data_IF_342104002531
#
_entry.id   IF_342104002531
#
_cell.length_a   1.000
_cell.length_b   1.000
_cell.length_c   1.000
_cell.angle_alpha   90.00
_cell.angle_beta   90.00
_cell.angle_gamma   90.00
#
_symmetry.space_group_name_H-M   'P 1'
#
loop_
_entity.id
_entity.type
_entity.pdbx_description
1 polymer ?
#
# COMPACT_ATOMS: atom_id res chain seq x y z
N UNK A 1 -13.97 25.08 10.03
CA UNK A 1 -14.69 24.41 8.81
C UNK A 1 -13.30 23.24 8.36
N UNK A 2 -13.07 21.95 8.49
CA UNK A 2 -11.98 21.42 8.09
C UNK A 2 -12.26 21.16 6.42
N UNK A 3 -12.00 21.64 5.69
CA UNK A 3 -11.96 20.64 4.50
C UNK A 3 -10.92 19.49 4.55
N UNK A 4 -11.80 18.03 4.86
CA UNK A 4 -11.26 17.13 4.80
C UNK A 4 -10.30 16.98 4.01
N UNK A 5 -9.36 16.42 4.20
CA UNK A 5 -8.34 15.98 2.92
C UNK A 5 -8.55 15.01 2.64
N UNK A 6 -8.95 14.75 1.28
CA UNK A 6 -9.32 13.51 0.45
C UNK A 6 -8.03 13.65 -0.13
N UNK A 7 -7.37 12.08 0.23
CA UNK A 7 -6.58 11.03 -0.65
C UNK A 7 -6.90 10.42 -1.00
N UNK A 8 -6.98 10.53 -2.79
CA UNK A 8 -7.14 9.54 -3.59
C UNK A 8 -5.65 8.64 -3.80
N UNK A 9 -6.11 7.04 -3.98
CA UNK A 9 -5.07 6.48 -4.03
C UNK A 9 -5.28 6.27 -5.58
N UNK A 10 -4.36 5.86 -6.38
CA UNK A 10 -4.69 4.92 -7.18
C UNK A 10 -3.85 3.70 -7.85
N UNK A 11 -3.88 2.89 -7.73
CA UNK A 11 -2.84 1.42 -7.74
C UNK A 11 -2.66 1.04 -9.15
N UNK A 12 -1.98 0.50 -9.30
CA UNK A 12 -1.17 0.05 -10.87
C UNK A 12 -0.39 -0.94 -10.66
N UNK A 13 -0.66 -2.31 -11.46
CA UNK A 13 0.19 -3.45 -11.41
C UNK A 13 0.54 -3.92 -13.02
N UNK A 14 1.64 -3.79 -13.10
CA UNK A 14 2.33 -4.33 -14.38
C UNK A 14 2.59 -5.90 -14.17
N UNK A 15 2.17 -6.56 -15.38
CA UNK A 15 2.17 -8.14 -15.20
C UNK A 15 2.96 -8.54 -16.49
N UNK A 16 3.88 -9.13 -16.70
CA UNK A 16 4.59 -10.09 -17.66
C UNK A 16 3.62 -10.59 -18.86
N UNK A 17 3.27 -9.60 -20.01
CA UNK A 17 2.42 -10.22 -20.43
C UNK A 17 3.39 -11.55 -21.25
N UNK A 18 2.88 -12.55 -21.57
CA UNK A 18 3.16 -13.54 -22.33
C UNK A 18 3.73 -13.09 -23.60
N UNK A 19 4.70 -13.12 -25.01
CA UNK A 19 4.69 -12.97 -26.05
C UNK A 19 3.70 -13.14 -26.99
N UNK A 20 2.57 -13.78 -26.67
CA UNK A 20 1.93 -14.15 -27.73
C UNK A 20 0.21 -13.88 -27.65
N UNK A 21 -0.10 -12.64 -27.21
CA UNK A 21 -1.26 -12.03 -27.41
C UNK A 21 -1.18 -12.15 -28.69
N UNK A 22 -0.88 -12.09 -29.87
CA UNK A 22 -0.85 -11.71 -31.35
C UNK A 22 -1.21 -13.26 -32.17
N UNK A 23 -3.08 -12.67 -32.00
CA UNK A 23 -3.59 -13.57 -32.57
C UNK A 23 -5.07 -14.56 -31.61
N UNK A 24 -5.55 -13.87 -30.72
CA UNK A 24 -6.58 -14.61 -29.54
C UNK A 24 -6.98 -13.31 -28.49
N UNK A 25 -7.83 -13.58 -28.03
CA UNK A 25 -8.91 -12.59 -27.11
C UNK A 25 -8.43 -12.62 -25.82
N UNK A 26 -7.66 -11.69 -25.48
CA UNK A 26 -7.88 -11.38 -23.88
C UNK A 26 -8.91 -12.47 -23.23
N UNK A 27 -8.23 -13.17 -21.79
CA UNK A 27 -9.20 -13.81 -21.19
C UNK A 27 -9.18 -13.34 -19.49
N UNK A 28 -9.38 -13.52 -18.80
CA UNK A 28 -9.76 -13.48 -17.08
C UNK A 28 -8.24 -14.07 -17.02
N UNK A 29 -8.23 -15.68 -16.93
CA UNK A 29 -6.90 -16.17 -16.69
C UNK A 29 -5.88 -15.27 -17.48
N UNK A 30 -5.28 -14.24 -18.09
CA UNK A 30 -4.31 -13.86 -18.23
C UNK A 30 -4.35 -12.72 -17.16
N UNK A 31 -5.16 -12.47 -16.67
CA UNK A 31 -4.83 -11.09 -15.57
C UNK A 31 -4.53 -12.08 -14.04
N UNK A 32 -5.38 -13.17 -14.03
CA UNK A 32 -5.51 -14.24 -12.61
C UNK A 32 -3.97 -14.79 -12.76
N UNK A 33 -2.66 -14.16 -12.42
CA UNK A 33 -1.31 -14.93 -12.62
C UNK A 33 -0.80 -14.87 -11.26
N UNK A 34 0.11 -15.82 -10.67
CA UNK A 34 0.95 -15.81 -9.66
C UNK A 34 1.21 -14.52 -9.10
N UNK A 35 1.63 -13.85 -7.86
CA UNK A 35 2.41 -12.53 -8.02
C UNK A 35 3.40 -12.08 -8.07
N UNK A 36 4.32 -13.86 -7.81
CA UNK A 36 5.89 -14.04 -8.75
C UNK A 36 6.14 -13.07 -10.01
N UNK A 37 5.13 -13.22 -10.88
CA UNK A 37 5.34 -13.17 -12.35
C UNK A 37 5.03 -11.31 -12.62
N UNK A 38 4.89 -10.87 -11.51
CA UNK A 38 4.77 -9.13 -11.95
C UNK A 38 5.89 -8.62 -12.28
N UNK A 39 5.74 -7.70 -13.05
CA UNK A 39 7.19 -7.03 -13.70
C UNK A 39 7.28 -5.68 -12.65
N UNK A 40 6.11 -5.11 -12.18
CA UNK A 40 6.25 -3.67 -11.41
C UNK A 40 4.84 -3.72 -10.64
N UNK A 41 4.67 -2.68 -9.73
CA UNK A 41 3.67 -2.62 -8.53
C UNK A 41 3.94 -1.37 -8.68
N UNK A 42 3.12 0.15 -8.38
CA UNK A 42 2.99 0.92 -7.76
C UNK A 42 1.27 1.90 -8.03
N UNK A 43 1.82 2.98 -6.83
CA UNK A 43 0.35 4.19 -6.71
C UNK A 43 0.96 5.04 -6.13
N UNK A 44 -0.29 5.80 -6.44
CA UNK A 44 -0.23 7.31 -6.56
C UNK A 44 -0.72 8.13 -5.45
N UNK A 45 0.29 8.72 -4.62
CA UNK A 45 -0.96 9.51 -3.53
C UNK A 45 -1.35 10.92 -4.30
N UNK A 46 -2.54 11.23 -3.97
CA UNK A 46 -2.58 12.58 -4.26
C UNK A 46 -3.26 13.54 -2.97
N UNK A 47 -2.70 14.59 -2.06
CA UNK A 47 -2.69 15.28 -1.54
C UNK A 47 -2.08 17.08 -1.37
N UNK A 48 -2.12 17.08 -0.44
CA UNK A 48 -1.28 18.31 -0.39
C UNK A 48 0.23 18.31 -1.38
N UNK A 49 0.93 17.10 -1.57
CA UNK A 49 1.83 16.61 -2.38
C UNK A 49 1.43 15.22 -3.28
N UNK A 50 1.49 15.09 -4.61
CA UNK A 50 1.38 14.23 -4.84
C UNK A 50 2.48 13.24 -5.02
N UNK A 51 2.29 11.80 -5.03
CA UNK A 51 3.59 11.32 -4.77
C UNK A 51 3.42 9.88 -5.91
N UNK A 52 4.51 9.64 -5.91
CA UNK A 52 4.19 8.05 -6.39
C UNK A 52 5.37 7.26 -6.09
N UNK A 53 4.73 5.93 -5.72
CA UNK A 53 5.48 5.02 -5.36
C UNK A 53 5.26 3.56 -5.96
N UNK A 54 6.57 3.35 -6.13
CA UNK A 54 7.20 2.32 -7.18
C UNK A 54 8.23 1.31 -6.62
N UNK A 55 7.64 0.27 -7.35
CA UNK A 55 8.71 -0.76 -7.20
C UNK A 55 8.64 -1.54 -8.85
N UNK A 56 10.12 -2.26 -9.20
CA UNK A 56 10.13 -2.83 -10.40
C UNK A 56 11.04 -4.07 -10.38
N UNK A 57 10.95 -5.08 -8.75
CA UNK A 57 11.80 -5.57 -8.13
C UNK A 57 13.01 -5.91 -7.37
N UNK A 58 13.17 -4.37 -7.22
CA UNK A 58 15.02 -4.11 -6.39
C UNK A 58 14.55 -3.22 -5.30
N UNK A 59 13.62 -3.48 -4.84
CA UNK A 59 13.33 -2.73 -3.57
C UNK A 59 11.75 -1.66 -3.67
N UNK A 60 11.49 -0.31 -3.06
CA UNK A 60 10.39 0.39 -3.12
C UNK A 60 10.90 1.65 -3.40
N UNK A 61 11.12 2.38 -4.11
CA UNK A 61 11.49 3.95 -4.38
C UNK A 61 10.11 4.82 -4.73
N UNK A 62 10.05 6.13 -3.31
CA UNK A 62 8.95 7.27 -3.73
C UNK A 62 9.67 8.20 -4.33
N UNK A 63 8.35 8.74 -4.98
CA UNK A 63 8.86 10.22 -5.91
C UNK A 63 7.84 11.06 -6.04
N UNK A 64 8.11 12.29 -5.68
CA UNK A 64 7.33 13.36 -5.04
C UNK A 64 7.35 14.48 -6.36
N UNK A 65 6.08 14.94 -6.77
CA UNK A 65 5.59 15.69 -7.85
C UNK A 65 6.13 16.82 -7.53
N UNK A 66 6.56 17.33 -8.62
CA UNK A 66 7.55 18.70 -8.11
C UNK A 66 6.50 19.64 -9.51
N UNK A 67 5.65 20.51 -8.93
CA UNK A 67 4.77 21.20 -9.59
C UNK A 67 4.84 22.06 -10.76
N UNK A 68 6.42 22.62 -10.14
CA UNK A 68 6.88 23.67 -11.25
C UNK A 68 8.38 22.94 -12.30
N UNK A 69 8.46 22.25 -12.17
CA UNK A 69 9.16 21.16 -13.23
C UNK A 69 7.95 20.46 -13.66
N UNK A 70 6.81 19.57 -13.41
CA UNK A 70 6.11 18.78 -14.12
C UNK A 70 6.42 17.64 -14.06
N UNK A 71 7.78 17.20 -13.12
CA UNK A 71 8.46 16.29 -12.76
C UNK A 71 7.95 15.27 -11.79
N UNK A 72 7.95 14.10 -11.36
CA UNK A 72 8.62 13.36 -10.16
C UNK A 72 10.03 13.58 -10.13
N UNK A 73 10.13 14.05 -9.13
CA UNK A 73 11.95 13.62 -8.86
C UNK A 73 11.85 12.41 -7.24
N UNK A 74 12.96 11.79 -7.23
CA UNK A 74 13.26 10.86 -6.33
C UNK A 74 13.06 11.71 -5.26
N UNK A 75 12.83 11.16 -4.05
CA UNK A 75 12.92 11.76 -2.79
C UNK A 75 12.90 10.76 -1.64
N UNK A 76 12.11 9.74 -2.10
CA UNK A 76 12.41 8.31 -1.13
C UNK A 76 13.27 7.19 -1.73
N UNK A 77 14.56 6.73 -1.63
CA UNK A 77 15.29 5.61 -2.78
C UNK A 77 15.10 4.89 -2.39
N UNK A 78 14.78 4.67 -1.11
CA UNK A 78 14.44 3.13 -0.45
C UNK A 78 13.72 2.93 0.29
N UNK A 79 12.73 2.80 0.44
CA UNK A 79 11.11 2.42 1.08
C UNK A 79 11.25 1.15 1.84
N UNK A 80 10.94 0.92 3.34
CA UNK A 80 11.39 -0.11 3.97
C UNK A 80 10.61 -0.18 5.23
N UNK A 81 9.58 -0.99 5.11
CA UNK A 81 9.04 -1.35 6.60
C UNK A 81 9.19 -1.47 7.63
N UNK A 82 9.38 -0.64 8.59
CA UNK A 82 10.40 -1.24 9.89
C UNK A 82 9.84 -2.44 10.72
N UNK A 83 11.32 -3.56 10.58
CA UNK A 83 10.91 -4.70 11.44
C UNK A 83 9.98 -4.81 12.73
N UNK A 84 10.08 -3.45 13.45
CA UNK A 84 9.13 -3.66 14.54
C UNK A 84 8.51 -2.14 14.84
N UNK A 85 7.25 -2.66 15.23
CA UNK A 85 6.39 -1.09 15.16
C UNK A 85 5.50 -0.56 16.48
N UNK A 86 5.38 0.47 16.85
CA UNK A 86 4.35 0.67 17.67
C UNK A 86 3.11 1.51 17.22
N UNK A 87 2.93 1.25 15.75
CA UNK A 87 1.91 2.08 15.66
C UNK A 87 0.70 0.74 14.58
N UNK A 88 -0.51 1.05 14.76
CA UNK A 88 -1.46 0.23 13.70
C UNK A 88 -2.37 0.78 12.88
N UNK A 89 -3.11 0.93 12.00
CA UNK A 89 -4.12 1.72 11.56
C UNK A 89 -5.33 0.55 11.29
N UNK A 90 -6.46 1.08 11.62
CA UNK A 90 -8.03 -0.02 10.78
C UNK A 90 -9.08 1.33 11.10
N UNK A 91 -9.80 0.94 10.32
CA UNK A 91 -10.89 1.60 10.60
C UNK A 91 -11.94 0.87 12.09
N UNK A 92 -11.59 1.58 12.64
CA UNK A 92 -12.55 1.05 14.25
C UNK A 92 -13.92 1.31 13.95
N UNK A 93 -14.58 1.86 13.25
CA UNK A 93 -15.81 2.27 13.10
C UNK A 93 -16.80 1.06 12.04
N UNK A 94 -15.70 0.26 11.68
CA UNK A 94 -16.02 -1.27 10.92
C UNK A 94 -15.97 -2.57 11.89
N UNK A 95 -15.78 -2.18 13.39
CA UNK A 95 -15.56 -3.22 14.24
C UNK A 95 -16.68 -4.33 14.03
N UNK A 96 -17.87 -4.48 13.78
CA UNK A 96 -18.73 -5.29 13.66
C UNK A 96 -18.80 -6.17 12.37
N UNK A 97 -18.06 -5.59 11.58
CA UNK A 97 -17.71 -6.39 10.10
C UNK A 97 -16.84 -7.14 10.02
N UNK A 98 -15.60 -6.97 11.09
CA UNK A 98 -14.01 -7.63 10.71
C UNK A 98 -14.44 -8.99 11.20
N UNK A 99 -13.79 -9.39 9.76
CA UNK A 99 -13.55 -10.43 10.08
C UNK A 99 -12.91 -11.30 11.36
N UNK A 100 -13.25 -12.92 11.68
CA UNK A 100 -12.90 -13.31 12.94
C UNK A 100 -10.96 -13.02 12.98
N UNK A 101 -10.45 -13.31 12.32
CA UNK A 101 -8.77 -13.05 12.51
C UNK A 101 -8.28 -11.08 12.85
N UNK A 102 -9.18 -10.54 12.51
CA UNK A 102 -9.00 -9.08 12.94
C UNK A 102 -8.93 -9.12 14.19
N UNK A 103 -10.25 -9.12 14.78
CA UNK A 103 -10.45 -8.70 15.75
C UNK A 103 -9.56 -8.76 17.31
N UNK A 104 -9.59 -10.29 17.00
CA UNK A 104 -8.13 -10.82 18.30
C UNK A 104 -7.04 -10.21 17.92
N UNK A 105 -6.25 -9.86 16.86
CA UNK A 105 -5.58 -8.85 16.82
C UNK A 105 -5.26 -7.90 17.04
N UNK A 106 -6.55 -6.69 16.60
CA UNK A 106 -7.04 -5.39 16.94
C UNK A 106 -6.72 -5.29 18.83
N UNK A 107 -7.79 -6.47 19.31
CA UNK A 107 -7.51 -6.47 21.02
C UNK A 107 -6.01 -6.85 21.91
N UNK A 108 -5.29 -7.60 20.82
CA UNK A 108 -4.27 -7.70 21.12
C UNK A 108 -3.39 -6.53 21.46
N UNK A 109 -2.98 -5.85 20.30
CA UNK A 109 -2.35 -4.47 20.43
C UNK A 109 -2.87 -3.75 20.94
N UNK A 110 -4.35 -3.54 21.18
CA UNK A 110 -5.22 -2.67 22.59
C UNK A 110 -4.76 -3.06 24.03
N UNK A 111 -3.95 -4.01 24.14
CA UNK A 111 -3.88 -4.59 25.55
C UNK A 111 -2.78 -3.73 26.20
N UNK A 112 -1.99 -3.53 25.27
CA UNK A 112 -0.91 -2.78 25.38
C UNK A 112 0.12 -3.63 26.26
N UNK A 113 1.18 -3.02 27.00
CA UNK A 113 2.31 -3.72 28.13
C UNK A 113 1.74 -4.98 28.39
N UNK A 114 0.86 -4.96 29.30
CA UNK A 114 0.24 -6.06 29.96
C UNK A 114 -0.33 -7.64 28.84
N UNK A 115 -0.43 -7.09 27.85
CA UNK A 115 -1.48 -8.12 26.98
C UNK A 115 0.01 -8.70 26.08
N UNK A 116 -0.43 -9.80 25.38
CA UNK A 116 0.47 -10.69 24.67
C UNK A 116 1.35 -10.40 23.91
N UNK A 117 1.65 -9.16 23.58
CA UNK A 117 2.67 -8.09 22.37
C UNK A 117 3.14 -7.84 23.26
N UNK A 118 3.44 -7.27 24.61
CA UNK A 118 4.24 -6.77 25.86
C UNK A 118 4.38 -5.35 25.87
N UNK A 119 3.68 -4.86 24.56
CA UNK A 119 4.18 -3.50 24.19
C UNK A 119 2.99 -2.34 23.94
N UNK A 120 3.29 -0.92 24.05
CA UNK A 120 1.94 -0.17 23.82
C UNK A 120 2.12 0.11 22.03
N UNK A 121 0.63 0.21 21.68
CA UNK A 121 0.71 0.37 20.41
C UNK A 121 0.05 1.64 20.25
N UNK A 122 -0.10 2.62 19.48
CA UNK A 122 -1.00 3.95 19.52
C UNK A 122 -1.70 3.32 17.68
N UNK A 123 -3.01 3.54 18.10
CA UNK A 123 -4.22 3.12 17.00
C UNK A 123 -3.90 4.50 16.07
N UNK A 124 -4.47 4.21 15.02
CA UNK A 124 -4.35 5.83 13.86
C UNK A 124 -5.58 4.99 13.05
#
# INVERSE_FOLDING_TARGET
MDAGRRVFLSVGTAVRAPRRYRGRDITEADFLQPGATQVGAGYALYGPTTMLVLTVGNGVAGFTLNPNLGEFVLTHPAIQVPADTHEFAINSSNSRFWEPPVKPYVDECLAGKPGPRGKDFNMR
#
